data_IF_979719376453
#
_entry.id   IF_979719376453
#
_cell.length_a   1.000
_cell.length_b   1.000
_cell.length_c   1.000
_cell.angle_alpha   90.00
_cell.angle_beta   90.00
_cell.angle_gamma   90.00
#
_symmetry.space_group_name_H-M   'P 1'
#
loop_
_entity.id
_entity.type
_entity.pdbx_description
1 polymer ?
#
# COMPACT_ATOMS: atom_id res chain seq x y z
N UNK A 1 2.95 7.24 -24.42
CA UNK A 1 2.56 7.60 -23.46
C UNK A 1 3.94 8.48 -22.64
N UNK A 2 4.07 9.62 -22.36
CA UNK A 2 4.57 10.66 -22.00
C UNK A 2 5.88 9.82 -20.87
N UNK A 3 6.80 10.11 -20.86
CA UNK A 3 7.63 9.26 -19.77
C UNK A 3 7.73 10.12 -18.47
N UNK A 4 7.69 9.52 -17.15
CA UNK A 4 8.11 10.14 -16.00
C UNK A 4 9.34 10.30 -15.34
N UNK A 5 9.33 11.65 -14.73
CA UNK A 5 10.94 12.09 -14.52
C UNK A 5 10.74 11.16 -12.96
N UNK A 6 12.37 11.06 -12.48
CA UNK A 6 12.28 10.52 -10.74
C UNK A 6 11.80 11.23 -9.88
N UNK A 7 11.69 12.42 -10.28
CA UNK A 7 11.01 13.83 -9.41
C UNK A 7 9.61 13.49 -9.34
N UNK A 8 8.92 13.42 -10.45
CA UNK A 8 7.56 12.86 -10.61
C UNK A 8 6.89 11.70 -9.82
N UNK A 9 8.00 10.18 -10.02
CA UNK A 9 7.78 9.17 -9.53
C UNK A 9 8.02 9.86 -8.03
N UNK A 10 8.78 10.22 -7.09
CA UNK A 10 8.98 10.82 -5.78
C UNK A 10 7.84 11.46 -5.16
N UNK A 11 7.20 12.31 -6.01
CA UNK A 11 5.89 12.84 -5.56
C UNK A 11 4.38 12.24 -5.28
N UNK A 12 4.17 11.19 -6.52
CA UNK A 12 3.43 10.21 -6.52
C UNK A 12 3.54 9.20 -5.02
N UNK A 13 4.84 8.80 -4.79
CA UNK A 13 4.86 8.10 -4.00
C UNK A 13 5.16 8.92 -2.20
N UNK A 14 5.23 9.90 -2.22
CA UNK A 14 5.01 10.88 -1.47
C UNK A 14 3.48 11.23 -0.96
N UNK A 15 3.00 11.15 -1.97
CA UNK A 15 1.80 11.85 -1.64
C UNK A 15 0.72 10.29 -1.47
N UNK A 16 1.61 8.63 -1.45
CA UNK A 16 1.10 7.84 -0.90
C UNK A 16 1.34 7.56 0.42
N UNK A 17 2.11 7.84 0.99
CA UNK A 17 2.63 7.77 2.60
C UNK A 17 2.09 8.82 3.14
N UNK A 18 1.54 10.03 2.37
CA UNK A 18 1.33 11.15 3.23
C UNK A 18 -0.63 10.60 3.23
N UNK A 19 -0.96 9.79 4.34
CA UNK A 19 -2.05 9.38 4.22
C UNK A 19 -2.86 8.50 5.68
N UNK A 20 -3.99 9.12 5.83
CA UNK A 20 -4.97 8.72 7.04
C UNK A 20 -4.84 7.48 7.78
N UNK A 21 -4.49 6.49 6.92
CA UNK A 21 -4.20 5.23 7.12
C UNK A 21 -3.12 4.56 7.59
N UNK A 22 -1.65 5.09 7.66
CA UNK A 22 -0.26 5.53 7.79
C UNK A 22 -0.54 6.28 9.02
N UNK A 23 -0.97 7.59 9.47
CA UNK A 23 -1.53 7.55 10.64
C UNK A 23 -2.19 6.54 11.64
N UNK A 24 -3.23 5.95 11.33
CA UNK A 24 -4.06 5.24 12.51
C UNK A 24 -3.36 3.92 12.47
N UNK A 25 -2.83 3.27 11.68
CA UNK A 25 -1.78 2.01 11.62
C UNK A 25 -0.98 2.38 12.61
N UNK A 26 -0.28 3.86 12.62
CA UNK A 26 0.74 4.22 13.77
C UNK A 26 -0.01 4.28 14.94
N UNK A 27 -1.10 4.67 14.84
CA UNK A 27 -1.78 4.58 16.73
C UNK A 27 -1.42 3.14 16.90
N UNK A 28 -1.66 2.24 16.62
CA UNK A 28 -1.21 0.47 17.24
C UNK A 28 -0.19 0.57 17.50
N UNK A 29 1.14 1.01 17.45
CA UNK A 29 2.40 1.12 18.25
C UNK A 29 2.47 1.66 19.10
N UNK A 30 1.51 2.32 19.98
CA UNK A 30 1.51 2.84 20.97
C UNK A 30 1.90 2.32 22.66
N UNK A 31 1.21 0.79 22.31
CA UNK A 31 1.55 0.21 23.23
C UNK A 31 3.51 -0.57 24.15
N UNK A 32 3.66 -0.38 22.49
CA UNK A 32 5.03 -0.68 22.78
C UNK A 32 5.96 0.34 22.75
N UNK A 33 5.27 1.73 23.43
CA UNK A 33 6.46 3.01 23.34
C UNK A 33 7.11 3.14 22.30
N UNK A 34 7.73 4.26 22.37
CA UNK A 34 8.29 5.42 21.62
C UNK A 34 9.32 4.50 21.14
N UNK A 35 10.57 4.01 21.85
CA UNK A 35 11.85 3.41 21.61
C UNK A 35 11.78 1.92 20.59
N UNK A 36 10.99 1.14 21.09
CA UNK A 36 10.72 -0.36 20.28
C UNK A 36 9.36 -0.02 19.46
N UNK A 37 8.69 0.40 19.18
CA UNK A 37 7.48 1.05 18.49
C UNK A 37 8.35 1.94 17.02
N UNK A 38 9.28 2.78 17.38
CA UNK A 38 10.19 3.29 16.18
C UNK A 38 10.82 2.38 15.78
N UNK A 39 11.46 1.05 16.30
CA UNK A 39 12.88 0.02 15.77
C UNK A 39 11.82 -0.95 14.96
N UNK A 40 10.79 -1.23 15.05
CA UNK A 40 9.43 -1.61 14.92
C UNK A 40 8.78 -0.80 13.47
N UNK A 41 8.98 -0.29 13.03
CA UNK A 41 8.30 0.74 12.73
C UNK A 41 9.51 0.91 11.52
N UNK A 42 10.59 1.07 11.75
CA UNK A 42 11.85 1.19 11.00
C UNK A 42 12.42 -0.59 9.94
N UNK A 43 12.21 -1.50 10.90
CA UNK A 43 12.61 -2.58 10.65
C UNK A 43 11.24 -2.61 9.36
N UNK A 44 10.03 -2.98 9.50
CA UNK A 44 9.20 -2.84 8.75
C UNK A 44 9.29 -2.79 7.61
N UNK A 45 9.33 -1.40 7.81
CA UNK A 45 9.23 -0.89 6.08
C UNK A 45 10.79 -0.52 5.89
N UNK A 46 11.71 -0.98 6.33
CA UNK A 46 13.19 -1.30 5.53
C UNK A 46 12.44 -2.54 4.59
N UNK A 47 12.14 -3.69 5.84
CA UNK A 47 12.04 -4.88 4.58
C UNK A 47 10.90 -5.05 3.37
N UNK A 48 9.83 -4.19 3.73
CA UNK A 48 8.44 -3.88 2.88
C UNK A 48 9.00 -2.96 1.82
N UNK A 49 9.82 -2.10 2.12
CA UNK A 49 10.30 -1.29 0.70
C UNK A 49 11.44 -1.88 -0.17
N UNK A 50 12.15 -2.81 0.51
CA UNK A 50 12.75 -3.95 -0.29
C UNK A 50 11.80 -4.66 -1.20
N UNK A 51 11.23 -5.04 -0.87
CA UNK A 51 10.29 -5.94 -1.48
C UNK A 51 9.57 -4.95 -2.79
N UNK A 52 9.31 -4.10 -2.48
CA UNK A 52 8.91 -3.02 -2.95
C UNK A 52 9.04 -2.29 -4.14
N UNK A 53 10.58 -2.12 -3.95
CA UNK A 53 11.98 -2.03 -4.99
C UNK A 53 11.53 -2.70 -5.63
N UNK A 54 11.79 -4.12 -5.54
CA UNK A 54 12.15 -5.18 -6.47
C UNK A 54 11.00 -5.52 -7.31
N UNK A 55 9.53 -5.00 -7.07
CA UNK A 55 8.65 -5.47 -7.37
C UNK A 55 8.42 -4.18 -8.23
N UNK A 56 9.01 -3.15 -7.82
CA UNK A 56 8.71 -1.98 -8.80
C UNK A 56 9.71 -1.74 -10.04
N UNK A 57 10.89 -2.48 -10.12
CA UNK A 57 12.44 -2.60 -11.16
C UNK A 57 11.85 -3.63 -11.72
N UNK A 58 10.54 -4.73 -11.94
CA UNK A 58 10.38 -5.72 -12.85
C UNK A 58 9.13 -4.71 -13.11
N UNK A 59 8.62 -4.02 -13.31
CA UNK A 59 7.92 -2.71 -14.02
C UNK A 59 8.19 -2.23 -14.99
N UNK A 60 9.78 -1.26 -14.34
CA UNK A 60 10.31 -0.41 -14.73
C UNK A 60 11.23 -0.99 -16.26
N UNK A 61 11.86 -2.13 -15.88
CA UNK A 61 12.67 -2.79 -16.63
C UNK A 61 11.84 -3.12 -18.12
N UNK A 62 10.95 -3.87 -17.46
CA UNK A 62 9.78 -4.71 -18.66
C UNK A 62 8.93 -3.74 -19.48
N UNK A 63 8.61 -2.53 -18.84
CA UNK A 63 7.40 -1.57 -19.44
C UNK A 63 6.24 -2.02 -19.05
N UNK A 64 5.64 -3.34 -18.06
CA UNK A 64 4.58 -3.86 -17.86
C UNK A 64 4.42 -3.35 -16.65
N UNK A 65 2.83 -3.46 -16.65
CA UNK A 65 2.21 -3.21 -15.30
C UNK A 65 2.34 -4.12 -14.12
N UNK A 66 1.80 -3.56 -12.95
CA UNK A 66 1.92 -4.68 -12.00
C UNK A 66 1.56 -6.48 -12.44
N UNK A 67 0.11 -6.09 -12.75
CA UNK A 67 -0.41 -7.40 -13.40
C UNK A 67 0.02 -8.22 -14.27
N UNK A 68 0.47 -7.35 -15.60
CA UNK A 68 1.42 -7.59 -16.18
C UNK A 68 2.36 -8.29 -16.32
N UNK A 69 3.12 -8.45 -15.24
CA UNK A 69 4.47 -8.38 -14.78
C UNK A 69 4.07 -9.87 -14.39
N UNK A 70 2.73 -10.00 -14.06
CA UNK A 70 2.60 -11.37 -13.06
C UNK A 70 2.71 -12.60 -14.32
N UNK A 71 2.59 -12.19 -15.85
CA UNK A 71 2.42 -13.14 -16.44
C UNK A 71 4.16 -13.93 -17.01
N UNK A 72 4.92 -13.01 -16.29
CA UNK A 72 6.18 -13.34 -16.81
C UNK A 72 6.64 -14.55 -15.58
N UNK A 73 6.00 -14.68 -14.82
CA UNK A 73 6.22 -16.12 -13.73
C UNK A 73 4.62 -17.06 -13.57
N UNK A 74 3.61 -16.24 -14.52
CA UNK A 74 2.34 -17.14 -13.69
C UNK A 74 1.60 -17.81 -15.38
N UNK A 75 2.19 -17.27 -16.50
CA UNK A 75 1.49 -17.24 -17.69
C UNK A 75 0.24 -16.51 -18.05
N UNK A 76 -0.56 -16.49 -19.06
CA UNK A 76 -1.35 -15.70 -18.93
C UNK A 76 -2.91 -15.83 -18.70
N UNK A 77 -3.09 -16.93 -18.07
CA UNK A 77 -4.32 -17.17 -17.18
C UNK A 77 -4.14 -17.03 -15.73
N UNK A 78 -2.72 -17.14 -14.87
CA UNK A 78 -2.21 -16.92 -13.97
C UNK A 78 -2.11 -15.57 -13.44
N UNK A 79 -2.02 -14.84 -14.55
CA UNK A 79 -1.94 -13.04 -14.54
C UNK A 79 -3.56 -12.62 -14.45
N UNK A 80 -4.20 -13.09 -15.01
CA UNK A 80 -6.03 -13.06 -15.22
C UNK A 80 -6.16 -13.33 -13.85
N UNK A 81 -5.99 -14.33 -13.06
CA UNK A 81 -6.29 -14.46 -11.44
C UNK A 81 -6.12 -13.62 -10.73
N UNK A 82 -4.42 -12.88 -11.05
CA UNK A 82 -4.14 -11.85 -9.85
C UNK A 82 -4.27 -10.97 -10.09
N UNK A 83 -4.59 -10.17 -11.42
CA UNK A 83 -5.24 -9.34 -11.68
C UNK A 83 -6.85 -8.87 -11.19
N UNK A 84 -7.51 -10.29 -11.48
CA UNK A 84 -9.15 -10.09 -10.47
C UNK A 84 -8.63 -9.85 -9.21
N UNK A 85 -7.86 -10.67 -8.21
CA UNK A 85 -7.57 -10.32 -6.49
C UNK A 85 -6.99 -8.92 -6.69
N UNK A 86 -6.23 -8.75 -7.50
CA UNK A 86 -6.02 -7.03 -7.31
C UNK A 86 -7.23 -5.82 -7.55
N UNK A 87 -7.69 -6.32 -8.44
CA UNK A 87 -9.62 -5.04 -8.50
C UNK A 87 -9.61 -5.27 -7.50
N UNK A 88 -10.19 -6.64 -7.00
CA UNK A 88 -10.87 -6.83 -5.37
C UNK A 88 -10.46 -6.07 -4.78
N UNK A 89 -9.40 -6.31 -4.17
CA UNK A 89 -8.34 -5.24 -3.50
C UNK A 89 -8.10 -3.93 -3.40
N UNK A 90 -8.40 -3.58 -3.91
CA UNK A 90 -8.30 -2.24 -4.59
C UNK A 90 -9.94 -1.01 -4.59
N UNK A 91 -10.95 -2.47 -4.67
CA UNK A 91 -12.01 -1.73 -4.30
C UNK A 91 -12.49 -1.87 -2.80
N UNK A 92 -11.58 -3.04 -2.13
CA UNK A 92 -11.76 -2.57 -0.77
C UNK A 92 -10.90 -1.58 0.10
N UNK A 93 -9.72 -1.46 -0.44
CA UNK A 93 -9.17 -0.24 -0.39
C UNK A 93 -9.18 1.17 -0.49
N UNK A 94 -9.92 0.71 -1.68
CA UNK A 94 -11.19 2.27 -2.27
C UNK A 94 -12.32 2.51 -0.83
N UNK A 95 -12.93 1.63 -0.40
CA UNK A 95 -13.58 1.88 0.52
C UNK A 95 -13.48 1.91 1.57
N UNK A 96 -12.48 0.98 2.42
CA UNK A 96 -11.62 1.52 3.27
C UNK A 96 -11.22 2.88 3.73
N UNK A 97 -10.47 3.37 2.61
CA UNK A 97 -10.01 4.72 2.35
C UNK A 97 -10.87 5.78 2.91
N UNK A 98 -12.16 5.68 1.73
CA UNK A 98 -13.04 6.80 2.13
C UNK A 98 -13.94 6.73 3.31
N UNK A 99 -14.01 5.47 4.38
CA UNK A 99 -14.67 5.54 5.31
C UNK A 99 -13.65 5.91 6.50
N UNK A 100 -12.56 5.74 6.69
CA UNK A 100 -11.75 6.42 7.53
C UNK A 100 -11.76 7.91 7.18
N UNK A 101 -11.49 7.91 6.04
CA UNK A 101 -11.16 9.51 5.85
C UNK A 101 -12.55 10.37 6.42
N UNK A 102 -13.49 9.75 5.89
CA UNK A 102 -14.82 10.08 6.34
C UNK A 102 -15.35 10.21 7.83
N UNK A 103 -15.02 9.34 8.33
CA UNK A 103 -14.98 9.25 10.11
C UNK A 103 -13.88 10.41 10.72
N UNK A 104 -13.12 10.50 10.40
CA UNK A 104 -11.94 11.52 10.85
C UNK A 104 -12.44 12.82 10.80
N UNK A 105 -12.96 13.25 8.90
CA UNK A 105 -13.48 14.19 8.86
C UNK A 105 -15.19 14.65 9.70
N UNK A 106 -15.73 13.65 9.69
CA UNK A 106 -16.78 13.77 10.84
C UNK A 106 -16.44 14.12 12.35
N UNK A 107 -16.02 13.22 12.79
CA UNK A 107 -15.05 13.76 13.97
C UNK A 107 -14.49 15.38 14.02
N UNK A 108 -14.10 15.92 13.20
CA UNK A 108 -14.01 17.20 13.15
C UNK A 108 -15.25 18.25 13.01
N UNK A 109 -15.42 17.79 11.68
CA UNK A 109 -16.76 18.52 11.28
C UNK A 109 -18.18 17.93 11.11
N UNK A 110 -18.92 17.60 12.39
CA UNK A 110 -20.27 16.62 12.37
C UNK A 110 -21.40 17.19 11.71
N UNK A 111 -20.96 16.84 10.12
CA UNK A 111 -22.58 17.06 9.17
C UNK A 111 -22.96 15.43 8.63
N UNK A 112 -22.53 14.72 9.01
CA UNK A 112 -23.02 13.07 9.18
C UNK A 112 -21.74 11.99 8.03
N UNK A 113 -21.53 11.03 8.70
CA UNK A 113 -19.97 10.55 8.19
C UNK A 113 -20.33 10.44 6.47
N UNK A 114 -22.24 9.49 6.24
CA UNK A 114 -22.33 9.26 4.91
C UNK A 114 -22.13 10.82 3.84
N UNK A 115 -22.22 11.71 4.55
CA UNK A 115 -22.05 13.05 3.92
C UNK A 115 -20.25 12.99 3.36
N UNK A 116 -19.46 12.75 4.26
CA UNK A 116 -18.36 13.36 3.94
C UNK A 116 -18.10 11.54 3.05
N UNK A 117 -18.59 10.64 2.94
CA UNK A 117 -18.10 9.75 1.74
C UNK A 117 -18.24 9.92 0.86
N UNK A 118 -19.63 10.90 0.56
CA UNK A 118 -20.38 11.29 -0.85
C UNK A 118 -18.96 12.25 -1.37
N UNK A 119 -17.95 13.31 -0.14
CA UNK A 119 -17.97 14.49 -0.71
C UNK A 119 -16.51 13.89 -0.84
N UNK A 120 -15.62 12.96 -0.02
CA UNK A 120 -14.39 12.50 -0.46
C UNK A 120 -14.37 11.35 -1.62
N UNK A 121 -15.64 10.90 -2.23
CA UNK A 121 -15.48 9.59 -3.35
C UNK A 121 -15.90 10.93 -4.44
N UNK A 122 -17.10 11.86 -4.39
CA UNK A 122 -17.10 13.22 -5.53
C UNK A 122 -15.66 13.46 -5.87
N UNK A 123 -14.91 14.14 -5.09
CA UNK A 123 -13.61 14.41 -5.36
C UNK A 123 -12.71 13.55 -5.68
N UNK A 124 -11.84 12.44 -5.44
CA UNK A 124 -11.92 11.23 -5.83
C UNK A 124 -12.05 11.19 -7.49
N UNK A 125 -13.47 11.16 -7.47
CA UNK A 125 -13.83 11.09 -9.28
C UNK A 125 -13.84 12.51 -9.81
N UNK A 126 -13.62 13.50 -9.90
CA UNK A 126 -13.03 14.62 -10.14
C UNK A 126 -11.67 14.47 -10.49
N UNK A 127 -10.90 13.89 -9.32
CA UNK A 127 -9.35 13.58 -9.74
C UNK A 127 -8.99 12.48 -10.62
N UNK A 128 -9.63 11.38 -10.62
CA UNK A 128 -9.78 10.53 -12.01
C UNK A 128 -10.54 11.50 -13.67
N UNK A 129 -11.14 12.17 -13.40
CA UNK A 129 -11.52 12.49 -14.13
C UNK A 129 -10.68 13.63 -15.37
N UNK A 130 -9.86 14.12 -14.48
CA UNK A 130 -8.79 15.48 -14.97
C UNK A 130 -7.53 14.42 -15.07
N UNK A 131 -7.29 12.98 -14.65
CA UNK A 131 -6.58 13.12 -14.83
C UNK A 131 -5.06 12.90 -14.65
N UNK A 132 -3.81 11.39 -14.62
CA UNK A 132 -2.63 11.56 -13.81
C UNK A 132 -1.54 13.02 -14.93
N UNK A 133 -1.82 12.85 -16.01
CA UNK A 133 -1.11 13.75 -16.51
C UNK A 133 -1.25 15.64 -16.59
N UNK A 134 -2.67 15.39 -16.34
CA UNK A 134 -2.94 17.00 -16.27
C UNK A 134 -2.89 17.18 -15.02
N UNK A 135 -2.89 16.69 -13.92
CA UNK A 135 -2.86 16.91 -12.61
C UNK A 135 -1.35 17.18 -12.24
N UNK A 136 -0.34 17.49 -12.97
CA UNK A 136 0.84 17.48 -12.51
C UNK A 136 1.55 19.11 -11.65
N UNK A 137 0.91 19.84 -11.75
CA UNK A 137 0.90 21.02 -11.24
C UNK A 137 -0.29 21.50 -9.87
N UNK A 138 -1.32 21.04 -10.31
CA UNK A 138 -2.37 20.58 -9.17
C UNK A 138 -1.71 19.69 -7.94
N UNK A 139 -1.26 18.09 -8.78
CA UNK A 139 -0.38 17.55 -8.12
C UNK A 139 0.53 18.08 -6.80
N UNK A 140 1.43 18.89 -7.51
CA UNK A 140 3.05 19.71 -6.89
C UNK A 140 1.97 20.70 -5.86
N UNK A 141 1.25 21.33 -5.93
CA UNK A 141 0.89 22.25 -5.27
C UNK A 141 -0.09 21.63 -3.60
N UNK A 142 -0.72 20.93 -4.11
CA UNK A 142 -1.35 19.72 -3.50
C UNK A 142 -0.46 19.27 -2.43
N UNK A 143 0.38 18.25 -2.68
CA UNK A 143 1.31 18.03 -2.12
C UNK A 143 2.54 18.44 -1.48
N UNK A 144 3.13 19.85 -1.87
CA UNK A 144 3.09 21.18 -0.89
C UNK A 144 2.33 21.19 0.25
N UNK A 145 1.34 21.84 0.07
CA UNK A 145 0.14 22.07 1.19
C UNK A 145 0.45 20.36 2.26
N UNK A 146 0.53 19.46 1.71
CA UNK A 146 0.34 18.19 2.62
C UNK A 146 1.64 17.96 3.20
N UNK A 147 2.37 18.63 2.58
CA UNK A 147 3.96 18.63 3.38
C UNK A 147 4.22 19.21 4.67
N UNK A 148 3.22 21.07 4.38
CA UNK A 148 3.27 22.11 5.26
C UNK A 148 2.54 21.32 6.36
N UNK A 149 1.62 20.80 5.89
CA UNK A 149 0.18 20.75 6.99
C UNK A 149 0.82 19.65 7.83
N UNK A 150 1.71 18.41 7.31
CA UNK A 150 2.23 17.23 8.46
C UNK A 150 3.53 18.31 9.24
N UNK A 151 4.39 19.21 8.68
CA UNK A 151 4.93 19.47 9.39
C UNK A 151 4.76 20.40 10.69
N UNK A 152 3.09 21.02 10.27
CA UNK A 152 2.35 21.97 11.39
C UNK A 152 1.88 20.50 12.73
N UNK A 153 1.17 19.42 11.95
CA UNK A 153 0.80 18.44 12.93
C UNK A 153 1.92 17.54 13.92
N UNK A 154 3.27 17.74 12.80
CA UNK A 154 4.56 16.90 13.65
C UNK A 154 4.95 17.64 14.72
N UNK A 155 4.74 19.37 14.87
CA UNK A 155 5.38 20.40 15.41
C UNK A 155 4.39 20.44 16.52
N UNK A 156 3.10 19.81 16.57
CA UNK A 156 1.98 19.72 17.33
C UNK A 156 2.04 19.05 18.68
N UNK A 157 2.14 17.38 17.86
CA UNK A 157 2.01 16.62 18.70
C UNK A 157 3.70 16.20 18.98
N UNK A 158 5.14 16.35 18.67
CA UNK A 158 6.08 16.22 19.13
C UNK A 158 5.88 17.41 19.92
N UNK A 159 5.63 18.49 20.48
CA UNK A 159 6.61 19.95 20.68
C UNK A 159 5.11 20.89 21.62
N UNK A 160 4.16 20.33 21.83
CA UNK A 160 3.07 21.11 22.06
C UNK A 160 2.50 20.85 23.57
N UNK A 161 3.66 20.27 24.27
CA UNK A 161 3.14 20.03 25.70
C UNK A 161 2.93 19.50 26.50
N UNK A 162 2.69 19.14 27.89
CA UNK A 162 2.45 17.86 28.56
C UNK A 162 1.27 17.53 28.40
N UNK A 163 1.59 15.98 27.82
CA UNK A 163 0.44 15.42 27.51
C UNK A 163 -0.01 13.76 28.50
N UNK A 164 -0.58 13.24 28.63
CA UNK A 164 -1.04 11.88 29.18
C UNK A 164 -0.02 11.08 28.28
N UNK A 165 1.28 10.57 28.90
CA UNK A 165 1.50 9.36 28.57
C UNK A 165 0.93 8.06 28.97
N UNK A 166 0.54 7.67 27.50
CA UNK A 166 -0.13 5.86 27.63
C UNK A 166 0.80 5.17 28.39
N UNK A 167 0.58 4.26 29.50
CA UNK A 167 1.07 3.11 29.63
C UNK A 167 1.66 2.39 28.41
N UNK A 168 3.04 1.58 28.50
CA UNK A 168 3.34 0.35 28.28
C UNK A 168 2.64 -0.75 27.90
N UNK A 169 2.59 -1.73 27.55
CA UNK A 169 1.58 -2.96 27.83
C UNK A 169 1.90 -3.98 26.48
N UNK A 170 1.60 -5.30 26.70
CA UNK A 170 2.04 -6.36 26.24
C UNK A 170 0.93 -6.38 25.15
N UNK A 171 0.35 -5.69 24.85
CA UNK A 171 -1.06 -5.67 23.94
C UNK A 171 -0.65 -5.99 22.44
N UNK A 172 0.55 -5.37 22.24
CA UNK A 172 1.37 -6.13 20.66
C UNK A 172 2.71 -6.39 21.12
N UNK A 173 2.74 -7.53 20.62
CA UNK A 173 4.47 -8.17 20.85
C UNK A 173 4.64 -7.29 19.47
N UNK A 174 6.43 -7.71 19.80
CA UNK A 174 7.37 -6.50 18.73
C UNK A 174 7.30 -7.27 17.39
N UNK A 175 7.01 -8.52 17.31
CA UNK A 175 6.81 -8.98 15.85
C UNK A 175 5.61 -8.78 14.76
N UNK A 176 4.28 -8.74 15.78
CA UNK A 176 2.95 -8.02 15.51
C UNK A 176 3.10 -6.94 14.85
N UNK A 177 4.26 -5.73 15.64
CA UNK A 177 4.17 -5.00 14.93
C UNK A 177 5.02 -4.49 13.86
N UNK A 178 6.03 -5.34 13.59
CA UNK A 178 6.99 -4.93 12.41
C UNK A 178 5.89 -5.96 10.96
N UNK A 179 5.81 -6.77 11.59
CA UNK A 179 3.91 -6.99 10.43
C UNK A 179 3.08 -6.08 10.02
N UNK A 180 2.73 -5.13 11.11
CA UNK A 180 1.72 -4.05 10.28
C UNK A 180 2.63 -2.92 9.75
N UNK A 181 3.73 -3.06 10.85
CA UNK A 181 4.92 -2.02 9.30
C UNK A 181 5.23 -2.47 8.23
N UNK A 182 5.36 -3.60 7.76
CA UNK A 182 5.90 -4.23 6.58
C UNK A 182 4.61 -4.35 5.52
N UNK A 183 3.31 -4.59 6.29
CA UNK A 183 2.08 -4.69 5.11
C UNK A 183 1.18 -3.76 4.46
N UNK A 184 1.72 -2.22 5.09
CA UNK A 184 1.61 -0.93 4.29
C UNK A 184 2.54 -1.11 2.90
N UNK A 185 3.79 -1.09 3.09
CA UNK A 185 4.55 -1.11 1.86
C UNK A 185 4.55 -2.48 0.89
N UNK A 186 4.17 -3.55 1.43
CA UNK A 186 3.45 -4.55 1.20
C UNK A 186 1.63 -4.52 0.04
N UNK A 187 1.41 -3.82 0.87
CA UNK A 187 -0.59 -3.28 0.12
C UNK A 187 0.44 -2.80 -1.29
N UNK A 188 1.14 -2.06 -1.79
CA UNK A 188 1.79 -1.49 -2.71
C UNK A 188 2.59 -2.14 -3.76
N UNK A 189 2.80 -3.60 -3.27
CA UNK A 189 3.83 -3.68 -4.47
C UNK A 189 2.95 -4.57 -5.56
N UNK A 190 1.40 -4.70 -5.55
CA UNK A 190 0.84 -4.99 -6.66
C UNK A 190 0.53 -3.62 -7.69
N UNK A 191 0.90 -2.75 -7.22
CA UNK A 191 0.43 -1.82 -7.94
C UNK A 191 2.09 -0.40 -8.42
N UNK A 192 3.00 -0.66 -7.67
CA UNK A 192 4.14 0.01 -7.79
C UNK A 192 4.60 0.18 -9.45
N UNK A 193 4.20 -1.17 -9.86
CA UNK A 193 4.95 -1.11 -11.26
C UNK A 193 3.91 -0.57 -12.26
N UNK A 194 2.44 -0.30 -11.83
CA UNK A 194 2.02 0.20 -12.88
C UNK A 194 2.13 2.00 -13.01
N UNK A 195 3.30 2.46 -12.09
CA UNK A 195 3.73 3.71 -12.16
C UNK A 195 5.35 3.36 -12.84
N UNK A 196 6.05 3.13 -12.19
CA UNK A 196 7.63 2.66 -12.43
C UNK A 196 7.83 1.97 -13.71
N UNK A 197 6.62 1.67 -14.65
CA UNK A 197 6.31 1.02 -16.07
C UNK A 197 6.99 2.24 -17.19
N UNK A 198 6.56 3.62 -16.68
CA UNK A 198 6.60 4.28 -17.14
C UNK A 198 7.73 5.36 -17.27
N UNK A 199 9.03 4.99 -16.28
CA UNK A 199 9.59 5.90 -15.69
C UNK A 199 10.85 5.89 -16.63
N UNK A 200 11.54 7.16 -17.18
CA UNK A 200 12.64 7.58 -18.07
C UNK A 200 14.10 6.68 -17.39
N UNK A 201 14.42 6.49 -16.37
CA UNK A 201 15.05 6.00 -15.21
C UNK A 201 14.99 4.92 -14.59
N UNK A 202 14.49 3.84 -14.80
CA UNK A 202 13.32 2.57 -14.06
C UNK A 202 14.38 2.75 -12.89
N UNK A 203 15.26 1.79 -12.19
CA UNK A 203 15.99 1.98 -11.26
C UNK A 203 16.13 3.10 -10.33
N UNK A 204 16.46 4.36 -10.65
CA UNK A 204 16.21 5.85 -10.22
C UNK A 204 15.21 5.90 -9.84
N UNK A 205 14.37 6.15 -10.65
CA UNK A 205 12.59 6.53 -10.22
C UNK A 205 12.18 5.72 -9.34
N UNK A 206 12.47 3.84 -9.91
CA UNK A 206 11.95 2.89 -8.50
C UNK A 206 12.53 2.80 -7.31
N UNK A 207 13.74 3.52 -7.35
CA UNK A 207 14.82 3.47 -6.15
C UNK A 207 13.83 4.94 -4.93
N UNK A 208 13.88 6.10 -6.14
CA UNK A 208 13.42 7.47 -5.42
C UNK A 208 11.66 6.93 -4.85
N UNK A 209 10.91 6.46 -5.64
CA UNK A 209 9.73 5.99 -5.23
C UNK A 209 9.37 5.23 -3.97
N UNK A 210 10.59 4.09 -3.81
CA UNK A 210 10.10 3.53 -2.45
C UNK A 210 11.17 4.33 -1.41
N UNK A 211 12.49 5.08 -1.50
CA UNK A 211 12.70 5.47 -0.43
C UNK A 211 11.84 7.16 0.25
N UNK A 212 11.23 7.81 -0.93
CA UNK A 212 10.43 9.06 -0.63
C UNK A 212 9.11 8.37 0.18
N UNK A 213 8.49 6.78 -0.13
CA UNK A 213 7.51 6.18 0.43
C UNK A 213 8.06 5.84 1.78
N UNK A 214 9.19 4.79 1.77
CA UNK A 214 9.73 4.41 2.98
C UNK A 214 9.76 5.73 4.27
N UNK A 215 10.45 6.87 3.73
CA UNK A 215 10.90 7.40 4.71
C UNK A 215 9.15 8.45 5.12
N UNK A 216 8.55 8.55 4.57
CA UNK A 216 7.14 9.27 4.41
C UNK A 216 6.50 8.61 4.93
N UNK A 217 5.99 7.07 5.08
CA UNK A 217 4.95 6.59 5.75
C UNK A 217 5.80 5.95 6.99
N UNK A 218 7.11 5.99 7.38
CA UNK A 218 7.38 5.92 8.87
C UNK A 218 7.37 7.43 9.55
N UNK A 219 7.01 8.24 8.76
CA UNK A 219 7.20 9.66 9.47
C UNK A 219 5.84 9.62 10.13
N UNK A 220 4.43 9.34 8.78
CA UNK A 220 3.14 9.16 9.50
C UNK A 220 2.89 8.10 10.64
N UNK A 221 3.48 6.95 10.25
CA UNK A 221 3.51 5.77 11.79
C UNK A 221 4.08 6.63 12.67
N UNK A 222 5.24 7.54 12.72
CA UNK A 222 5.89 7.98 14.19
C UNK A 222 4.40 9.16 14.74
N UNK A 223 4.10 9.89 13.66
CA UNK A 223 3.28 10.78 13.95
C UNK A 223 2.03 9.86 14.82
N UNK A 224 1.19 9.16 14.23
CA UNK A 224 0.17 8.37 14.67
C UNK A 224 0.57 7.78 16.15
N UNK A 225 1.75 6.98 16.42
CA UNK A 225 1.95 6.80 17.33
C UNK A 225 2.68 7.80 18.39
N UNK A 226 3.38 8.55 18.90
CA UNK A 226 3.56 9.65 19.43
C UNK A 226 2.15 10.25 19.66
N UNK A 227 1.19 10.83 18.40
CA UNK A 227 0.00 11.02 19.19
C UNK A 227 -0.77 10.24 20.10
N UNK A 228 -1.28 8.99 19.78
CA UNK A 228 -1.80 7.80 21.02
C UNK A 228 -0.95 8.23 21.96
N UNK A 229 0.10 7.91 22.17
CA UNK A 229 0.89 8.21 23.50
C UNK A 229 0.43 9.28 24.48
N UNK A 230 0.48 10.43 23.84
CA UNK A 230 0.35 11.82 23.86
C UNK A 230 -0.86 11.82 24.76
N UNK A 231 -1.43 11.55 23.98
CA UNK A 231 -3.62 11.85 23.98
C UNK A 231 -4.14 10.61 24.37
N UNK A 232 -3.94 9.55 24.81
CA UNK A 232 -4.53 8.67 25.42
C UNK A 232 -5.44 7.64 24.49
N UNK A 233 -5.67 8.29 23.17
CA UNK A 233 -6.41 8.10 21.96
C UNK A 233 -5.98 7.62 20.84
N UNK A 234 -6.19 7.07 20.18
CA UNK A 234 -6.69 6.08 18.84
C UNK A 234 -7.31 6.93 17.77
N UNK A 235 -8.33 7.28 17.79
CA UNK A 235 -9.13 8.06 17.01
C UNK A 235 -8.33 9.36 16.36
N UNK A 236 -8.23 9.64 14.88
CA UNK A 236 -7.35 10.71 14.55
C UNK A 236 -8.26 11.59 14.97
N UNK A 237 -9.46 12.48 14.73
CA UNK A 237 -10.19 13.17 15.41
C UNK A 237 -9.96 13.58 16.04
N UNK A 238 -10.22 12.78 17.30
CA UNK A 238 -9.99 13.02 18.59
C UNK A 238 -8.52 13.69 18.64
N UNK A 239 -7.48 13.12 18.31
CA UNK A 239 -5.93 13.29 17.92
C UNK A 239 -6.07 14.62 17.67
N UNK A 240 -6.37 15.21 16.37
CA UNK A 240 -6.47 16.55 15.92
C UNK A 240 -6.76 17.65 16.65
N UNK A 241 -8.14 17.32 17.08
CA UNK A 241 -9.06 18.69 18.01
C UNK A 241 -8.60 18.56 19.14
N UNK A 242 -7.70 17.50 19.98
CA UNK A 242 -6.60 18.23 20.95
C UNK A 242 -5.77 18.58 20.61
N UNK A 243 -5.40 18.40 19.71
CA UNK A 243 -3.48 18.86 18.97
C UNK A 243 -4.21 20.57 18.45
N UNK A 244 -5.41 21.13 18.81
CA UNK A 244 -5.91 22.42 18.15
C UNK A 244 -5.98 22.86 16.64
N UNK A 245 -5.97 21.42 16.15
CA UNK A 245 -5.37 21.26 14.52
C UNK A 245 -7.00 21.27 13.39
N UNK A 246 -8.12 21.50 14.24
CA UNK A 246 -9.72 21.33 13.47
C UNK A 246 -9.54 21.19 12.10
N UNK A 247 -9.66 22.81 11.50
CA UNK A 247 -9.66 22.74 10.43
C UNK A 247 -8.04 22.21 9.24
N UNK A 248 -7.08 22.86 9.83
CA UNK A 248 -6.18 22.28 9.01
C UNK A 248 -5.93 20.66 9.40
N UNK A 249 -6.42 19.48 10.28
CA UNK A 249 -6.74 18.35 10.74
C UNK A 249 -7.85 18.05 9.64
N UNK A 250 -9.05 18.56 9.52
CA UNK A 250 -9.90 18.06 8.46
C UNK A 250 -9.53 18.73 6.64
N UNK A 251 -8.43 19.06 6.40
CA UNK A 251 -8.04 19.91 4.81
C UNK A 251 -6.84 18.36 4.69
N UNK A 252 -6.39 17.95 5.86
CA UNK A 252 -4.86 16.93 5.49
C UNK A 252 -5.71 15.95 5.45
N UNK A 253 -7.38 15.12 6.10
CA UNK A 253 -7.78 14.09 6.44
C UNK A 253 -8.34 14.27 5.14
N UNK A 254 -9.38 14.89 4.36
CA UNK A 254 -9.58 14.88 2.79
C UNK A 254 -8.65 15.02 1.90
N UNK A 255 -7.50 15.98 1.93
CA UNK A 255 -6.95 16.02 0.72
C UNK A 255 -5.53 14.57 0.65
N UNK A 256 -5.50 13.97 1.56
CA UNK A 256 -5.00 12.98 2.06
C UNK A 256 -5.70 11.87 1.38
N UNK A 257 -6.76 11.55 1.83
CA UNK A 257 -7.80 10.74 1.41
C UNK A 257 -7.67 10.33 0.37
N UNK A 258 -8.05 11.81 -0.52
CA UNK A 258 -8.21 11.89 -1.61
C UNK A 258 -7.35 11.66 -2.71
N UNK A 259 -5.52 11.96 -2.78
CA UNK A 259 -4.65 11.26 -2.95
C UNK A 259 -4.18 10.35 -2.81
N UNK A 260 -4.41 10.00 -2.17
CA UNK A 260 -4.20 8.15 -1.77
C UNK A 260 -5.21 7.37 -2.40
N UNK A 261 -6.10 7.43 -2.20
CA UNK A 261 -7.07 6.79 -2.87
C UNK A 261 -7.55 6.51 -4.22
N UNK A 262 -7.29 7.64 -4.73
CA UNK A 262 -6.81 8.26 -6.32
C UNK A 262 -5.92 6.78 -6.75
N UNK A 263 -4.92 6.49 -6.05
CA UNK A 263 -4.17 5.68 -7.07
C UNK A 263 -4.27 4.11 -7.16
N UNK A 264 -5.35 3.85 -5.66
CA UNK A 264 -6.25 2.37 -5.45
C UNK A 264 -7.01 2.59 -6.66
N UNK A 265 -7.89 3.69 -6.66
CA UNK A 265 -9.10 3.15 -8.08
C UNK A 265 -8.19 3.48 -9.47
N UNK A 266 -7.43 4.10 -9.59
CA UNK A 266 -6.50 4.42 -10.76
C UNK A 266 -5.74 2.81 -11.46
N UNK A 267 -5.29 2.10 -10.60
CA UNK A 267 -4.53 0.83 -10.33
C UNK A 267 -5.66 -0.10 -10.61
N UNK A 268 -6.41 0.02 -10.10
CA UNK A 268 -7.75 -0.90 -10.28
C UNK A 268 -8.13 -1.04 -11.72
N UNK A 269 -8.09 0.11 -12.04
CA UNK A 269 -8.64 0.16 -14.11
C UNK A 269 -7.54 -0.43 -14.27
N UNK A 270 -6.00 0.00 -14.73
CA UNK A 270 -5.08 -0.85 -14.93
C UNK A 270 -5.19 -1.91 -14.92
N UNK A 271 -5.35 -2.54 -14.19
CA UNK A 271 -5.63 -4.35 -13.56
C UNK A 271 -6.73 -5.07 -14.30
N UNK A 272 -7.47 -4.65 -14.64
CA UNK A 272 -8.96 -4.66 -15.45
C UNK A 272 -8.88 -4.43 -16.89
N UNK A 273 -7.82 -3.87 -17.38
CA UNK A 273 -7.17 -3.65 -18.90
C UNK A 273 -6.38 -4.68 -18.99
N UNK A 274 -5.75 -5.48 -17.99
CA UNK A 274 -5.29 -6.54 -18.03
C UNK A 274 -5.62 -7.85 -18.40
N UNK A 275 -7.21 -7.60 -17.47
CA UNK A 275 -7.97 -9.04 -17.82
C UNK A 275 -8.72 -8.97 -18.75
N UNK A 276 -9.16 -7.89 -19.42
CA UNK A 276 -10.11 -7.80 -20.88
C UNK A 276 -9.04 -6.07 -21.78
N UNK A 277 -8.87 -6.35 -22.56
CA UNK A 277 -8.49 -4.98 -23.06
C UNK A 277 -9.69 -4.05 -23.55
N UNK A 278 -10.62 -4.86 -23.53
CA UNK A 278 -12.34 -3.74 -23.80
C UNK A 278 -12.45 -3.08 -22.96
N UNK A 279 -12.08 -3.31 -21.36
CA UNK A 279 -12.13 -2.57 -20.36
C UNK A 279 -11.29 -1.01 -20.41
N UNK A 280 -12.00 0.12 -20.16
CA UNK A 280 -11.13 1.20 -20.01
C UNK A 280 -10.81 1.62 -19.21
N UNK A 281 -9.53 1.28 -18.46
CA UNK A 281 -9.10 1.61 -17.27
C UNK A 281 -9.74 3.10 -16.13
N UNK A 282 -10.09 4.42 -17.03
CA UNK A 282 -10.32 5.24 -16.74
C UNK A 282 -12.42 5.16 -16.21
N UNK A 283 -12.56 4.30 -16.91
CA UNK A 283 -14.12 3.89 -17.23
C UNK A 283 -14.31 3.26 -15.37
N UNK A 284 -13.06 1.79 -15.59
CA UNK A 284 -13.33 1.29 -14.43
C UNK A 284 -12.90 1.81 -13.11
N UNK A 285 -11.67 2.76 -13.11
CA UNK A 285 -11.56 3.47 -12.12
C UNK A 285 -12.72 4.60 -11.39
N UNK A 286 -13.18 4.79 -12.28
CA UNK A 286 -14.46 5.56 -11.74
C UNK A 286 -15.70 4.82 -11.39
N UNK A 287 -15.95 3.52 -11.72
CA UNK A 287 -16.87 2.74 -11.46
C UNK A 287 -16.66 2.02 -9.61
N UNK A 288 -14.97 1.94 -9.79
CA UNK A 288 -14.35 1.30 -8.30
C UNK A 288 -14.77 2.32 -7.10
N UNK A 289 -14.85 3.73 -7.46
CA UNK A 289 -14.57 4.69 -6.76
C UNK A 289 -16.27 4.74 -6.35
N UNK A 290 -17.31 4.36 -7.12
CA UNK A 290 -18.88 4.91 -6.73
C UNK A 290 -18.88 3.21 -6.08
N UNK A 291 -18.39 2.21 -6.51
CA UNK A 291 -18.43 1.44 -5.56
C UNK A 291 -18.03 0.94 -4.04
N UNK A 292 -16.64 1.79 -4.51
CA UNK A 292 -16.28 2.18 -3.05
C UNK A 292 -16.90 3.04 -2.16
N UNK A 293 -17.27 4.02 -2.67
CA UNK A 293 -18.25 5.34 -2.01
C UNK A 293 -19.62 4.80 -1.23
N UNK A 294 -20.13 3.71 -1.81
CA UNK A 294 -21.36 3.27 -1.48
C UNK A 294 -21.09 2.01 -0.68
N UNK A 295 -20.06 1.30 -0.53
CA UNK A 295 -19.48 0.36 0.44
C UNK A 295 -19.49 0.84 1.95
N UNK A 296 -18.63 2.21 1.88
CA UNK A 296 -17.92 3.02 2.79
C UNK A 296 -19.31 3.49 3.27
N UNK A 297 -19.97 3.40 2.71
CA UNK A 297 -21.40 4.01 3.37
C UNK A 297 -22.75 2.94 3.99
N UNK A 298 -22.28 2.04 3.26
CA UNK A 298 -23.55 0.73 3.72
C UNK A 298 -22.67 -0.28 4.54
N UNK A 299 -21.85 -0.23 4.87
CA UNK A 299 -20.44 -1.20 5.36
C UNK A 299 -19.57 -0.53 6.45
N UNK A 300 -19.55 -0.96 7.66
CA UNK A 300 -18.62 -0.64 8.55
C UNK A 300 -17.00 -0.81 8.36
N UNK A 301 -15.82 -0.24 8.16
CA UNK A 301 -14.78 -0.96 7.66
C UNK A 301 -13.21 -0.82 8.16
N UNK A 302 -14.38 -1.40 9.78
CA UNK A 302 -13.01 -0.95 10.88
C UNK A 302 -12.07 -1.93 11.12
N UNK A 303 -11.86 -2.96 10.05
CA UNK A 303 -10.70 -3.95 10.39
C UNK A 303 -10.03 -4.12 9.40
N UNK A 304 -9.43 -2.81 9.46
CA UNK A 304 -7.71 -2.77 8.26
C UNK A 304 -6.69 -3.96 8.52
N UNK A 305 -6.51 -4.02 9.69
CA UNK A 305 -5.58 -5.39 10.34
C UNK A 305 -5.88 -6.74 9.78
N UNK A 306 -6.95 -7.04 9.67
CA UNK A 306 -7.86 -8.49 8.48
C UNK A 306 -7.45 -8.67 7.17
N UNK A 307 -7.73 -7.30 6.93
CA UNK A 307 -7.75 -6.97 5.36
C UNK A 307 -6.16 -6.79 5.24
N UNK A 308 -5.16 -6.14 5.98
CA UNK A 308 -3.99 -5.93 4.99
C UNK A 308 -3.55 -7.41 5.19
N UNK A 309 -3.95 -8.71 6.36
CA UNK A 309 -3.15 -9.67 6.52
C UNK A 309 -3.66 -10.72 5.07
N UNK A 310 -5.32 -10.76 4.76
CA UNK A 310 -5.60 -11.19 3.33
C UNK A 310 -4.59 -10.57 2.43
N UNK A 311 -4.57 -9.31 2.22
CA UNK A 311 -3.56 -8.84 1.44
C UNK A 311 -2.09 -9.42 1.43
N UNK A 312 -1.53 -9.74 2.41
CA UNK A 312 -0.27 -9.66 2.14
C UNK A 312 -0.30 -11.73 2.28
N UNK A 313 -1.11 -12.61 2.33
CA UNK A 313 -1.40 -13.94 2.11
C UNK A 313 -1.36 -14.00 1.10
N UNK A 314 -2.18 -12.84 0.20
CA UNK A 314 -1.84 -13.12 -1.83
C UNK A 314 -0.98 -12.91 -2.36
N UNK A 315 -0.70 -11.45 -2.23
CA UNK A 315 0.54 -10.98 -2.71
C UNK A 315 1.90 -11.12 -2.13
N UNK A 316 2.05 -11.42 -0.97
CA UNK A 316 3.78 -10.88 -0.81
C UNK A 316 4.10 -13.34 -1.51
N UNK A 317 3.62 -14.09 -1.05
CA UNK A 317 4.09 -15.23 -2.35
C UNK A 317 3.62 -14.91 -3.72
N UNK A 318 3.05 -14.56 -4.18
CA UNK A 318 3.06 -14.19 -5.29
C UNK A 318 4.41 -12.95 -6.10
N UNK A 319 4.45 -11.63 -5.46
CA UNK A 319 5.86 -11.15 -5.72
C UNK A 319 7.13 -11.72 -5.12
N UNK A 320 7.01 -12.90 -4.10
CA UNK A 320 8.20 -14.09 -4.02
C UNK A 320 9.01 -14.87 -4.70
N UNK A 321 7.52 -14.80 -5.62
CA UNK A 321 7.95 -15.79 -6.87
C UNK A 321 8.27 -14.94 -7.67
N UNK A 322 7.90 -13.82 -8.22
CA UNK A 322 8.16 -12.65 -9.08
C UNK A 322 9.47 -12.25 -9.27
N UNK A 323 9.75 -12.36 -8.09
CA UNK A 323 11.51 -11.61 -7.54
C UNK A 323 12.22 -12.85 -8.01
N UNK A 324 12.21 -14.34 -7.23
CA UNK A 324 12.96 -15.36 -7.80
C UNK A 324 13.22 -15.33 -9.49
N UNK A 325 11.89 -15.49 -10.27
CA UNK A 325 12.08 -15.52 -11.61
C UNK A 325 12.55 -14.12 -12.11
N UNK A 326 12.47 -13.42 -11.97
CA UNK A 326 13.03 -11.92 -12.58
C UNK A 326 14.49 -12.04 -12.33
N UNK A 327 15.18 -11.94 -11.17
CA UNK A 327 16.83 -11.97 -10.62
C UNK A 327 17.45 -12.95 -10.30
N UNK A 328 16.71 -14.60 -10.16
CA UNK A 328 17.59 -15.37 -10.09
C UNK A 328 17.75 -16.56 -11.05
N UNK A 329 16.14 -16.95 -11.54
CA UNK A 329 16.30 -17.87 -12.46
C UNK A 329 16.38 -17.05 -13.72
N UNK A 330 16.05 -15.88 -13.99
CA UNK A 330 15.86 -15.06 -15.14
C UNK A 330 15.28 -16.04 -16.40
N UNK A 331 13.78 -16.45 -15.57
CA UNK A 331 12.73 -17.20 -16.31
C UNK A 331 11.32 -16.19 -16.72
N UNK A 332 11.35 -16.81 -18.07
CA UNK A 332 9.89 -16.03 -18.61
C UNK A 332 8.88 -17.04 -19.35
N UNK A 333 7.58 -16.72 -18.44
CA UNK A 333 6.27 -17.87 -19.19
C UNK A 333 5.59 -17.17 -19.19
N UNK A 334 5.60 -15.82 -20.38
CA UNK A 334 4.91 -15.49 -20.70
C UNK A 334 4.45 -15.83 -22.01
N UNK A 335 4.50 -16.59 -22.73
CA UNK A 335 4.08 -17.34 -23.38
C UNK A 335 3.25 -18.37 -23.53
N UNK A 336 3.39 -19.50 -22.21
CA UNK A 336 2.51 -19.60 -21.86
C UNK A 336 1.02 -19.47 -21.54
N UNK A 337 0.17 -20.60 -21.54
CA UNK A 337 -1.14 -20.04 -21.05
C UNK A 337 -1.15 -20.13 -19.68
N UNK A 338 -0.41 -21.07 -18.59
CA UNK A 338 -0.96 -21.19 -17.26
C UNK A 338 1.48 -22.05 -17.14
N UNK A 339 1.53 -21.34 -15.65
CA UNK A 339 2.65 -21.88 -15.21
C UNK A 339 2.59 -22.85 -13.78
N UNK A 340 1.32 -23.84 -14.22
CA UNK A 340 0.98 -24.48 -13.07
C UNK A 340 1.88 -25.09 -11.69
N UNK A 341 3.64 -24.80 -12.12
CA UNK A 341 4.34 -24.89 -11.02
C UNK A 341 4.39 -23.66 -10.00
N UNK A 342 4.72 -22.40 -10.93
CA UNK A 342 4.11 -21.80 -10.52
C UNK A 342 3.25 -21.18 -9.56
N UNK A 343 2.02 -21.51 -9.76
CA UNK A 343 0.86 -21.43 -9.55
C UNK A 343 0.78 -22.31 -8.09
N UNK A 344 1.04 -23.48 -8.33
CA UNK A 344 1.21 -24.50 -6.84
C UNK A 344 2.33 -23.57 -5.63
N UNK A 345 3.35 -23.24 -6.35
CA UNK A 345 4.20 -22.87 -5.52
C UNK A 345 3.56 -21.29 -4.72
N UNK A 346 2.89 -20.57 -5.43
CA UNK A 346 2.09 -19.71 -5.12
C UNK A 346 1.06 -20.03 -3.55
N UNK A 347 0.34 -20.87 -4.26
CA UNK A 347 -0.46 -21.85 -3.27
C UNK A 347 -0.25 -22.07 -1.97
N UNK A 348 1.26 -23.17 -2.37
CA UNK A 348 1.89 -23.55 -1.19
C UNK A 348 2.15 -22.23 -0.17
N UNK A 349 2.99 -20.77 -0.70
CA UNK A 349 2.93 -20.36 0.05
C UNK A 349 2.06 -19.19 0.89
N UNK A 350 1.30 -19.23 0.11
CA UNK A 350 -0.38 -18.97 0.49
C UNK A 350 -0.59 -19.59 2.00
N UNK A 351 -0.65 -20.71 1.57
CA UNK A 351 -0.63 -21.78 2.80
C UNK A 351 0.61 -21.76 4.25
N UNK A 352 1.24 -20.97 3.86
CA UNK A 352 2.73 -21.23 4.85
C UNK A 352 2.51 -19.76 4.88
N UNK A 353 2.20 -18.35 4.31
CA UNK A 353 1.93 -17.44 4.91
C UNK A 353 1.13 -17.76 6.24
N UNK A 354 -0.52 -18.39 6.10
CA UNK A 354 -1.45 -18.24 7.04
C UNK A 354 -1.48 -19.30 8.24
N UNK A 355 0.06 -19.91 8.30
CA UNK A 355 0.22 -20.80 9.33
C UNK A 355 1.09 -20.04 10.12
N UNK A 356 1.99 -19.11 9.09
CA UNK A 356 3.32 -18.29 9.65
C UNK A 356 2.69 -17.12 10.95
N UNK A 357 1.22 -17.00 10.20
CA UNK A 357 0.30 -15.87 11.07
C UNK A 357 -0.02 -16.34 12.80
N UNK A 358 0.12 -17.70 12.89
CA UNK A 358 -0.08 -18.27 14.29
C UNK A 358 1.04 -18.13 15.29
N UNK A 359 2.50 -17.49 14.35
CA UNK A 359 3.72 -17.55 15.38
C UNK A 359 4.27 -16.76 15.19
N UNK A 360 4.73 -15.97 16.38
CA UNK A 360 5.09 -14.56 16.70
C UNK A 360 6.71 -14.66 16.72
N UNK A 361 7.37 -14.01 15.38
CA UNK A 361 8.41 -13.75 14.23
C UNK A 361 8.77 -12.48 14.96
N UNK A 362 9.79 -12.52 15.46
CA UNK A 362 10.50 -10.96 15.29
C UNK A 362 10.54 -9.95 14.66
N UNK A 363 11.01 -10.56 13.12
CA UNK A 363 10.83 -10.05 11.84
C UNK A 363 9.50 -9.97 11.35
N UNK A 364 8.41 -9.93 11.73
CA UNK A 364 7.12 -10.71 10.95
C UNK A 364 6.70 -11.79 9.99
N UNK A 365 5.66 -11.85 9.72
CA UNK A 365 5.48 -13.44 8.84
C UNK A 365 5.58 -13.34 7.39
N UNK A 366 5.74 -11.82 7.09
CA UNK A 366 5.69 -11.56 5.45
C UNK A 366 7.51 -12.06 4.99
N UNK A 367 8.27 -11.67 5.62
CA UNK A 367 9.63 -12.14 5.36
C UNK A 367 10.01 -13.35 5.34
N UNK A 368 9.60 -14.15 6.50
CA UNK A 368 9.70 -15.70 6.05
C UNK A 368 9.21 -16.30 5.68
N UNK A 369 7.76 -15.88 4.91
CA UNK A 369 7.13 -16.59 4.13
C UNK A 369 7.98 -15.81 2.25
N UNK A 370 7.98 -14.82 2.28
CA UNK A 370 8.75 -14.59 1.54
C UNK A 370 10.09 -15.54 0.96
N UNK A 371 10.76 -15.31 1.76
CA UNK A 371 12.17 -16.38 1.60
C UNK A 371 11.83 -17.65 1.37
N UNK A 372 10.98 -18.46 1.37
CA UNK A 372 10.52 -19.83 1.56
C UNK A 372 9.77 -20.03 0.32
N UNK A 373 9.00 -19.20 0.16
CA UNK A 373 8.39 -19.27 -0.98
C UNK A 373 9.76 -18.74 -2.16
N UNK A 374 10.33 -17.90 -2.32
CA UNK A 374 11.43 -17.82 -2.92
C UNK A 374 12.42 -18.72 -3.39
N UNK A 375 12.72 -19.38 -1.73
CA UNK A 375 13.90 -20.93 -2.00
C UNK A 375 13.34 -21.39 -2.59
N UNK A 376 12.04 -22.50 -2.16
CA UNK A 376 10.84 -23.13 -2.93
C UNK A 376 11.06 -22.97 -4.64
N UNK A 377 10.51 -21.60 -4.96
CA UNK A 377 10.84 -21.13 -6.37
C UNK A 377 12.38 -21.58 -7.53
N UNK A 378 13.15 -21.18 -6.69
CA UNK A 378 14.86 -21.04 -6.82
C UNK A 378 14.66 -22.53 -7.38
N UNK A 379 14.60 -23.63 -6.08
CA UNK A 379 14.88 -25.03 -5.98
C UNK A 379 14.37 -25.60 -7.18
N UNK A 380 12.91 -25.60 -7.37
CA UNK A 380 12.37 -25.56 -8.25
C UNK A 380 12.90 -25.50 -9.81
N UNK A 381 12.98 -24.72 -10.41
CA UNK A 381 13.54 -23.80 -10.94
C UNK A 381 14.91 -24.52 -11.65
N UNK A 382 16.20 -25.03 -10.66
CA UNK A 382 17.24 -25.35 -10.94
C UNK A 382 16.99 -26.59 -11.40
N UNK A 383 16.32 -27.39 -10.39
CA UNK A 383 16.40 -28.92 -10.35
C UNK A 383 15.55 -29.77 -11.31
N UNK A 384 14.18 -29.16 -11.66
CA UNK A 384 13.43 -29.46 -12.27
C UNK A 384 13.18 -28.81 -13.54
N UNK A 385 13.10 -27.93 -13.85
CA UNK A 385 13.27 -27.49 -15.30
C UNK A 385 14.17 -27.22 -16.20
N UNK A 386 15.07 -27.19 -15.22
CA UNK A 386 16.62 -27.26 -16.06
C UNK A 386 17.12 -28.31 -17.06
N UNK A 387 16.31 -29.51 -16.14
CA UNK A 387 16.93 -31.20 -16.23
C UNK A 387 15.95 -31.24 -17.67
N UNK A 388 14.49 -30.95 -17.71
CA UNK A 388 13.48 -30.75 -18.77
C UNK A 388 13.95 -30.37 -20.26
N UNK A 389 14.88 -28.97 -20.19
CA UNK A 389 15.52 -29.04 -21.29
C UNK A 389 17.34 -29.57 -22.11
N UNK A 390 17.20 -30.19 -21.15
CA UNK A 390 18.64 -31.75 -21.33
C UNK A 390 17.90 -32.41 -22.33
N UNK A 391 16.63 -33.08 -21.94
CA UNK A 391 16.16 -34.21 -22.11
C UNK A 391 15.15 -33.79 -23.20
#
# INVERSE_FOLDING_TARGET
MKKTSVFQNSLIWFGAGVSIAEILTGTYFAPLGMAKGFAAILLGHLIGCTMMFFAGLIGGRTGLSAMETSKLSFGKKGSLWFAALNVLQLVGWTAIMIYDGALAANGIAGVGAWLWCLVIGALILVWILIGLTDLGRINQVVMVLLFVLTLVMCKVIFFGGNGIMTAQDDSLSFGAAVELAVAMPLSWLPLISDYTREAEKPFAATLASTVTYGVVSCWMYLIGMRAAIYTGQSDIAQILLQAGLGVVGLLIVVFSTVTTTFLDAWSAGISAETIAPKFKGKQVALIVTVIGTVGAIVFPMDDITDFLYLIGSVFAPMIAVQIADAFILHSDASAKELSASRMIIWLVGFVIYRILMNIDFVLGNTLPDMLITMFITVVWGLCVEKNKSKA
#
